data_IF_549672852621
#
_entry.id   IF_549672852621
#
_cell.length_a   1.000
_cell.length_b   1.000
_cell.length_c   1.000
_cell.angle_alpha   90.00
_cell.angle_beta   90.00
_cell.angle_gamma   90.00
#
_symmetry.space_group_name_H-M   'P 1'
#
loop_
_entity.id
_entity.type
_entity.pdbx_description
1 polymer ?
#
# COMPACT_ATOMS: atom_id res chain seq x y z
N UNK A 1 8.23 53.39 24.83
CA UNK A 1 7.46 52.87 25.56
C UNK A 1 6.25 53.34 24.97
N UNK A 2 5.32 52.60 24.60
CA UNK A 2 3.90 52.82 24.32
C UNK A 2 2.74 51.46 24.51
N UNK A 3 2.30 51.37 25.81
CA UNK A 3 1.72 50.47 26.00
C UNK A 3 -0.11 50.34 25.73
N UNK A 4 -0.04 49.30 24.77
CA UNK A 4 -1.91 49.23 25.18
C UNK A 4 -2.13 48.23 25.02
N UNK A 5 -3.49 47.54 25.09
CA UNK A 5 -4.03 46.63 26.22
C UNK A 5 -4.25 45.13 26.08
N UNK A 6 -4.13 44.17 26.61
CA UNK A 6 -4.63 43.12 26.94
C UNK A 6 -6.07 43.15 26.85
N UNK A 7 -7.15 42.18 26.26
CA UNK A 7 -7.96 41.50 25.71
C UNK A 7 -7.97 39.59 26.14
N UNK A 8 -8.33 40.01 27.08
CA UNK A 8 -9.17 38.49 27.37
C UNK A 8 -10.09 37.61 27.03
N UNK A 9 -9.66 36.84 26.41
CA UNK A 9 -11.25 36.30 25.15
C UNK A 9 -11.40 34.72 25.99
N UNK A 10 -12.44 34.66 26.65
CA UNK A 10 -13.22 33.73 27.23
C UNK A 10 -14.13 32.43 26.51
N UNK A 11 -13.66 32.00 26.43
CA UNK A 11 -14.64 30.25 26.47
C UNK A 11 -16.24 30.47 25.91
N UNK A 12 -16.28 29.47 24.89
CA UNK A 12 -17.38 28.49 25.21
C UNK A 12 -17.04 27.16 24.73
N UNK A 13 -17.16 25.98 25.58
CA UNK A 13 -17.17 24.59 25.33
C UNK A 13 -18.54 24.43 24.29
N UNK A 14 -18.26 23.79 23.08
CA UNK A 14 -19.68 22.82 22.87
C UNK A 14 -19.62 21.36 22.02
N UNK A 15 -19.13 20.57 23.38
CA UNK A 15 -19.37 19.50 23.24
C UNK A 15 -21.03 18.87 22.53
N UNK A 16 -21.42 18.87 21.61
CA UNK A 16 -22.60 18.25 20.43
C UNK A 16 -22.22 16.73 20.59
N UNK A 17 -22.42 15.49 21.27
CA UNK A 17 -22.66 14.19 21.00
C UNK A 17 -23.52 13.61 20.72
N UNK A 18 -24.16 13.42 19.54
CA UNK A 18 -25.39 13.23 19.03
C UNK A 18 -25.03 11.33 19.70
N UNK A 19 -25.85 10.83 20.49
CA UNK A 19 -26.30 9.31 20.57
C UNK A 19 -27.31 9.19 19.97
N UNK A 20 -27.17 8.35 18.63
CA UNK A 20 -28.01 7.72 18.13
C UNK A 20 -28.71 6.51 19.01
N UNK A 21 -29.68 6.38 19.86
CA UNK A 21 -30.24 5.23 20.42
C UNK A 21 -30.72 4.10 19.11
N UNK A 22 -30.44 2.88 19.06
CA UNK A 22 -30.68 1.94 18.17
C UNK A 22 -31.81 1.05 19.20
N UNK A 23 -33.02 0.91 18.94
CA UNK A 23 -33.68 0.08 19.69
C UNK A 23 -33.58 -1.18 19.32
N UNK A 24 -33.72 -1.93 20.33
CA UNK A 24 -32.86 -3.22 20.57
C UNK A 24 -34.29 -3.83 21.11
N UNK A 25 -35.17 -4.50 20.79
CA UNK A 25 -36.52 -5.30 21.15
C UNK A 25 -35.83 -6.06 22.08
N UNK A 26 -36.56 -6.35 23.14
CA UNK A 26 -36.14 -6.91 24.45
C UNK A 26 -36.68 -8.36 24.74
N UNK A 27 -36.00 -9.16 25.43
CA UNK A 27 -36.60 -10.70 25.96
C UNK A 27 -36.78 -11.38 24.52
N UNK A 28 -35.98 -12.69 24.88
CA UNK A 28 -35.73 -13.79 26.20
C UNK A 28 -34.43 -14.73 26.19
N UNK A 29 -33.79 -14.37 27.44
CA UNK A 29 -33.50 -15.61 27.98
C UNK A 29 -32.82 -14.74 29.50
N UNK A 30 -34.02 -15.36 30.19
CA UNK A 30 -33.66 -15.37 31.66
C UNK A 30 -32.15 -15.42 32.38
N UNK A 31 -31.87 -14.18 32.82
CA UNK A 31 -30.85 -14.70 34.05
C UNK A 31 -31.03 -13.34 34.83
N UNK A 32 -31.40 -13.59 35.86
CA UNK A 32 -31.21 -12.41 37.16
C UNK A 32 -30.51 -13.03 38.13
N UNK A 33 -29.09 -12.03 38.41
CA UNK A 33 -28.65 -12.69 39.73
C UNK A 33 -29.07 -11.86 40.87
N UNK A 34 -29.45 -12.33 42.09
CA UNK A 34 -30.07 -12.40 43.00
C UNK A 34 -29.19 -12.98 44.00
N UNK A 35 -27.87 -12.00 44.94
CA UNK A 35 -27.58 -12.69 46.06
C UNK A 35 -26.00 -13.34 45.87
N UNK A 36 -25.52 -13.03 47.01
CA UNK A 36 -23.60 -13.16 47.70
C UNK A 36 -23.62 -14.35 47.47
N UNK A 37 -22.69 -14.83 46.99
CA UNK A 37 -22.19 -15.97 47.51
C UNK A 37 -22.05 -17.62 46.34
N UNK A 38 -20.92 -17.98 46.34
CA UNK A 38 -20.48 -19.31 45.65
C UNK A 38 -20.62 -20.19 44.10
N UNK A 39 -20.34 -19.66 43.36
CA UNK A 39 -19.58 -21.02 42.12
C UNK A 39 -20.75 -21.88 41.52
N UNK A 40 -20.14 -21.62 40.29
CA UNK A 40 -20.95 -22.36 39.25
C UNK A 40 -21.93 -22.39 38.32
N UNK A 41 -21.60 -21.13 37.72
CA UNK A 41 -22.40 -20.73 36.52
C UNK A 41 -21.25 -20.14 35.68
N UNK A 42 -20.54 -20.80 34.64
CA UNK A 42 -20.26 -20.60 33.54
C UNK A 42 -20.84 -19.85 32.60
N UNK A 43 -21.75 -18.74 32.86
CA UNK A 43 -22.29 -17.61 32.06
C UNK A 43 -20.85 -16.84 30.93
N UNK A 44 -20.16 -17.89 30.21
CA UNK A 44 -19.21 -17.27 29.51
C UNK A 44 -19.93 -16.40 27.93
N UNK A 45 -20.38 -14.96 28.63
CA UNK A 45 -20.49 -14.14 27.63
C UNK A 45 -19.39 -14.23 26.56
N UNK A 46 -19.83 -14.82 25.34
CA UNK A 46 -18.93 -14.83 24.68
C UNK A 46 -18.60 -13.57 23.93
N UNK A 47 -17.46 -12.73 24.31
CA UNK A 47 -17.00 -11.53 24.39
C UNK A 47 -16.49 -11.62 22.80
N UNK A 48 -17.46 -11.38 22.21
CA UNK A 48 -16.74 -11.05 20.69
C UNK A 48 -15.45 -9.78 20.87
N UNK A 49 -14.40 -9.89 20.52
CA UNK A 49 -13.79 -8.71 20.25
C UNK A 49 -14.16 -7.96 19.80
N UNK A 50 -14.12 -6.71 20.41
CA UNK A 50 -14.35 -5.28 19.82
C UNK A 50 -13.15 -5.08 19.10
N UNK A 51 -13.23 -5.94 17.26
CA UNK A 51 -12.52 -5.23 16.47
C UNK A 51 -12.43 -3.68 16.54
N UNK A 52 -12.11 -3.14 17.23
CA UNK A 52 -11.39 -2.07 17.42
C UNK A 52 -10.72 -1.57 15.73
N UNK A 53 -10.97 -1.20 15.10
CA UNK A 53 -10.39 -1.36 13.76
C UNK A 53 -9.11 -1.47 13.52
N UNK A 54 -9.38 -2.41 12.56
CA UNK A 54 -8.79 -3.04 11.60
C UNK A 54 -8.80 -1.94 10.49
N UNK A 55 -7.77 -0.83 10.94
CA UNK A 55 -6.88 0.18 9.93
C UNK A 55 -6.09 -1.04 9.22
N UNK A 56 -6.98 -1.52 7.92
CA UNK A 56 -6.53 -2.21 6.55
C UNK A 56 -5.42 -0.97 6.67
N UNK A 57 -4.14 -1.44 7.47
CA UNK A 57 -2.82 -1.33 6.65
C UNK A 57 -2.72 -1.76 5.31
N UNK A 58 -3.63 -1.14 4.24
CA UNK A 58 -4.12 -1.20 2.29
C UNK A 58 -2.62 -1.84 2.15
N UNK A 59 -2.54 -3.12 2.26
CA UNK A 59 -1.83 -3.47 1.56
C UNK A 59 -1.81 -3.73 -0.17
N UNK A 60 -2.06 -2.55 -0.46
CA UNK A 60 -2.52 -2.23 -1.88
C UNK A 60 -0.90 -2.96 -2.67
N UNK A 61 -1.32 -3.82 -3.59
CA UNK A 61 -1.02 -4.40 -4.59
C UNK A 61 -0.78 -2.77 -5.35
N UNK A 62 0.40 -3.02 -6.66
CA UNK A 62 0.17 -1.72 -7.55
C UNK A 62 -1.26 -2.54 -8.12
N UNK A 63 -1.49 -1.59 -8.91
CA UNK A 63 -2.98 -1.86 -9.77
C UNK A 63 -2.63 -2.02 -10.94
N UNK A 64 -1.61 -2.62 -11.80
CA UNK A 64 -1.14 -3.05 -12.83
C UNK A 64 0.09 -3.93 -13.14
N UNK A 65 0.37 -5.20 -14.11
CA UNK A 65 1.50 -5.75 -14.16
C UNK A 65 2.84 -4.75 -14.38
N UNK A 66 2.22 -3.60 -14.76
CA UNK A 66 3.73 -2.98 -15.64
C UNK A 66 4.12 -1.81 -14.12
N UNK A 67 3.47 -2.17 -13.09
CA UNK A 67 4.26 -1.43 -11.91
C UNK A 67 4.96 -1.83 -10.98
N UNK A 68 6.28 -1.49 -11.02
CA UNK A 68 7.59 -2.24 -10.07
C UNK A 68 7.17 -1.88 -8.93
N UNK A 69 7.02 -2.49 -7.73
CA UNK A 69 7.05 -2.35 -6.26
C UNK A 69 8.47 -2.05 -5.82
N UNK A 70 8.48 -0.59 -5.63
CA UNK A 70 9.91 -0.39 -5.23
C UNK A 70 10.50 -0.30 -3.84
N UNK A 71 9.73 -1.41 -2.97
CA UNK A 71 9.89 -2.12 -2.00
C UNK A 71 10.13 -3.54 -1.71
N UNK A 72 9.87 -4.21 -2.79
CA UNK A 72 10.29 -5.21 -2.79
C UNK A 72 11.94 -5.81 -3.96
N UNK A 73 12.60 -6.45 -3.07
CA UNK A 73 13.50 -7.01 -4.35
C UNK A 73 12.98 -7.89 -4.93
N UNK A 74 13.73 -8.51 -6.49
CA UNK A 74 13.22 -9.32 -7.18
C UNK A 74 13.60 -9.13 -8.92
N UNK A 75 12.92 -9.93 -9.81
CA UNK A 75 12.70 -9.95 -11.09
C UNK A 75 11.75 -8.94 -11.72
N UNK A 76 11.95 -7.93 -12.69
CA UNK A 76 11.40 -7.29 -13.12
C UNK A 76 11.24 -7.19 -14.97
N UNK A 77 10.05 -7.89 -15.52
CA UNK A 77 9.86 -7.89 -16.63
C UNK A 77 9.29 -6.81 -17.27
N UNK A 78 9.86 -6.15 -18.68
CA UNK A 78 9.20 -5.12 -18.87
C UNK A 78 8.85 -5.11 -21.16
N UNK A 79 7.59 -4.31 -21.48
CA UNK A 79 8.09 -4.43 -23.23
C UNK A 79 8.88 -3.12 -23.49
N UNK A 80 8.78 -1.57 -22.76
CA UNK A 80 8.87 -0.56 -22.84
C UNK A 80 9.27 0.12 -21.81
N UNK A 81 10.40 1.00 -22.18
CA UNK A 81 10.37 1.92 -20.25
C UNK A 81 9.51 3.33 -20.14
N UNK A 82 9.09 3.27 -20.89
CA UNK A 82 7.97 4.30 -20.92
C UNK A 82 6.36 3.98 -20.31
N UNK A 83 6.49 2.58 -20.23
CA UNK A 83 5.18 1.97 -19.65
C UNK A 83 5.47 1.76 -18.12
N UNK A 84 6.46 1.57 -17.52
CA UNK A 84 7.17 0.98 -16.67
C UNK A 84 6.65 1.96 -15.42
N UNK A 85 6.04 1.96 -14.34
CA UNK A 85 5.65 2.70 -13.36
C UNK A 85 6.40 2.32 -12.16
N UNK A 86 7.40 3.38 -11.50
CA UNK A 86 7.91 2.61 -10.32
C UNK A 86 6.50 3.05 -9.19
N UNK A 87 6.00 2.06 -8.62
CA UNK A 87 5.13 2.06 -7.52
C UNK A 87 5.05 1.61 -5.95
N UNK A 88 4.88 2.77 -4.87
CA UNK A 88 5.60 2.46 -3.46
C UNK A 88 3.80 1.94 -2.68
N UNK A 89 4.08 1.35 -1.55
CA UNK A 89 2.77 0.71 -0.95
C UNK A 89 2.28 2.31 -0.01
N UNK A 90 3.13 2.50 0.36
CA UNK A 90 2.80 4.19 1.48
C UNK A 90 3.15 5.23 0.42
N UNK A 91 2.19 6.11 0.18
CA UNK A 91 2.33 7.09 0.14
C UNK A 91 1.03 8.53 0.77
N UNK A 92 1.43 8.20 2.20
CA UNK A 92 0.83 9.20 3.70
C UNK A 92 1.72 9.96 3.59
N UNK A 93 2.86 10.22 3.01
CA UNK A 93 4.43 11.03 3.36
C UNK A 93 5.40 10.89 1.70
N UNK A 94 5.70 12.15 1.84
CA UNK A 94 6.59 12.37 0.60
C UNK A 94 7.77 11.61 1.02
N UNK A 95 8.40 10.90 -0.11
CA UNK A 95 9.75 10.49 -0.14
C UNK A 95 10.79 10.42 -1.19
N UNK A 96 12.11 10.44 -1.24
CA UNK A 96 12.94 10.05 -2.25
C UNK A 96 13.08 8.86 -2.90
N UNK A 97 12.95 8.18 -3.91
CA UNK A 97 13.36 6.98 -4.43
C UNK A 97 14.80 7.31 -4.94
N UNK A 98 15.89 6.93 -4.27
CA UNK A 98 17.53 6.90 -5.26
C UNK A 98 17.62 5.47 -5.79
N UNK A 99 18.00 5.44 -7.59
CA UNK A 99 18.44 4.13 -7.72
C UNK A 99 19.83 4.55 -8.75
N UNK A 100 20.73 3.45 -7.83
CA UNK A 100 22.36 3.20 -8.18
C UNK A 100 22.59 2.43 -8.69
N UNK A 101 23.67 2.40 -9.32
CA UNK A 101 24.17 0.66 -10.06
C UNK A 101 25.18 -0.07 -9.17
N UNK A 102 24.87 -0.60 -8.68
CA UNK A 102 24.73 -1.93 -7.82
C UNK A 102 26.71 -2.27 -7.34
N UNK A 103 27.26 -2.11 -8.66
CA UNK A 103 28.23 -2.49 -8.91
C UNK A 103 29.25 -1.46 -8.08
N UNK A 104 28.84 -0.48 -8.80
CA UNK A 104 29.55 0.86 -8.19
C UNK A 104 29.43 1.72 -7.23
N UNK A 105 27.69 1.25 -6.86
CA UNK A 105 27.52 2.67 -5.73
C UNK A 105 27.21 4.05 -6.81
N UNK A 106 26.99 3.83 -7.42
CA UNK A 106 26.84 5.25 -7.94
C UNK A 106 25.30 5.90 -8.36
N UNK A 107 25.26 6.98 -7.86
CA UNK A 107 23.74 7.47 -7.82
C UNK A 107 23.42 7.87 -9.38
N UNK A 108 22.88 6.83 -9.99
CA UNK A 108 22.11 7.39 -11.28
C UNK A 108 20.65 8.36 -11.74
N UNK A 109 20.10 8.31 -10.10
CA UNK A 109 18.98 8.89 -9.90
C UNK A 109 18.04 9.00 -9.11
N UNK A 110 17.92 10.03 -8.74
CA UNK A 110 16.50 10.56 -7.62
C UNK A 110 15.17 11.05 -8.26
N UNK A 111 14.88 9.95 -7.55
CA UNK A 111 13.37 9.95 -7.89
C UNK A 111 12.13 10.84 -6.64
N UNK A 112 11.84 12.13 -6.74
CA UNK A 112 10.73 12.43 -5.83
C UNK A 112 9.43 12.05 -6.09
N UNK A 113 9.13 11.31 -4.50
CA UNK A 113 7.81 10.96 -4.42
C UNK A 113 6.71 11.86 -3.84
N UNK A 114 6.05 12.48 -4.38
CA UNK A 114 4.77 13.39 -3.74
C UNK A 114 3.78 12.85 -2.55
N UNK A 115 3.45 13.35 -1.42
CA UNK A 115 2.65 12.69 -0.48
C UNK A 115 0.95 12.23 -1.89
N UNK A 116 0.22 11.49 -0.99
CA UNK A 116 -1.40 10.86 -1.84
C UNK A 116 -0.73 10.45 -3.00
N UNK A 117 0.71 10.25 -3.34
CA UNK A 117 1.00 10.07 -5.30
C UNK A 117 1.97 8.36 -4.81
N UNK A 118 1.42 7.54 -5.55
CA UNK A 118 2.06 6.06 -5.17
C UNK A 118 2.98 5.95 -6.31
N UNK A 119 2.40 6.56 -7.48
CA UNK A 119 3.24 5.87 -8.51
C UNK A 119 4.07 7.32 -9.32
N UNK A 120 5.25 6.63 -9.96
CA UNK A 120 6.17 7.31 -10.90
C UNK A 120 6.37 6.98 -12.46
N UNK A 121 6.46 7.67 -13.02
CA UNK A 121 6.92 6.66 -14.56
C UNK A 121 8.80 6.73 -13.99
N UNK A 122 8.99 5.63 -14.90
CA UNK A 122 10.72 5.12 -14.79
C UNK A 122 10.96 6.07 -15.51
N UNK A 123 12.60 6.65 -15.06
CA UNK A 123 13.86 7.84 -15.41
C UNK A 123 14.54 7.13 -16.59
N UNK A 124 13.49 6.56 -18.01
CA UNK A 124 14.26 5.89 -19.08
C UNK A 124 15.01 7.00 -20.15
N UNK A 125 14.89 8.11 -19.57
CA UNK A 125 16.06 9.04 -20.17
C UNK A 125 17.50 8.93 -19.50
N UNK A 126 17.20 8.68 -18.27
CA UNK A 126 18.61 8.28 -17.66
C UNK A 126 18.86 6.97 -17.35
N UNK A 127 17.93 6.04 -17.16
CA UNK A 127 18.44 4.56 -17.71
C UNK A 127 17.34 4.07 -18.04
N UNK A 128 18.50 3.53 -19.26
CA UNK A 128 17.29 2.70 -20.68
C UNK A 128 18.27 1.73 -20.86
N UNK A 129 18.73 1.28 -20.15
CA UNK A 129 18.94 -0.33 -20.37
C UNK A 129 18.91 -1.79 -19.32
N UNK A 130 18.61 -2.53 -20.05
CA UNK A 130 18.46 -3.64 -18.88
C UNK A 130 19.47 -3.79 -17.79
N UNK A 131 19.34 -4.37 -16.77
CA UNK A 131 20.21 -4.28 -16.18
C UNK A 131 19.92 -4.79 -14.46
N UNK A 132 20.58 -4.91 -13.52
CA UNK A 132 20.58 -4.71 -11.96
C UNK A 132 20.44 -3.54 -11.66
N UNK A 133 19.89 -2.77 -10.70
CA UNK A 133 20.01 -1.40 -9.70
C UNK A 133 19.27 -1.93 -8.36
N UNK A 134 20.18 -1.04 -7.77
CA UNK A 134 19.38 -0.91 -6.38
C UNK A 134 19.18 0.08 -5.89
N UNK A 135 17.80 0.00 -5.41
CA UNK A 135 16.71 1.01 -4.87
C UNK A 135 16.88 1.37 -3.50
N UNK A 136 16.60 2.34 -2.95
CA UNK A 136 16.31 3.01 -1.59
C UNK A 136 15.69 4.02 -1.70
N UNK A 137 14.18 3.64 -1.10
CA UNK A 137 13.26 4.46 -0.80
C UNK A 137 13.28 5.12 0.43
N UNK A 138 13.39 6.50 0.75
CA UNK A 138 13.73 7.32 1.61
C UNK A 138 14.81 6.63 2.44
N UNK A 139 14.66 6.47 3.61
CA UNK A 139 15.94 5.98 4.60
C UNK A 139 15.82 4.17 4.65
N UNK A 140 14.47 3.68 3.96
CA UNK A 140 14.86 2.34 4.07
C UNK A 140 15.61 0.95 3.77
N UNK A 141 15.56 -0.12 3.99
CA UNK A 141 16.72 -0.33 3.31
C UNK A 141 16.96 -0.95 1.46
N UNK A 142 18.43 -0.60 1.02
CA UNK A 142 18.16 -1.07 -0.41
C UNK A 142 17.68 -2.59 -0.97
N UNK A 143 16.89 -2.42 -1.86
CA UNK A 143 16.90 -3.57 -2.16
C UNK A 143 17.23 -3.41 -3.68
N UNK A 144 17.22 -4.63 -4.25
CA UNK A 144 17.83 -5.01 -5.53
C UNK A 144 16.64 -5.30 -6.66
N UNK A 145 16.58 -4.49 -7.82
CA UNK A 145 15.54 -5.26 -8.60
C UNK A 145 16.81 -5.90 -10.12
N UNK A 146 16.38 -6.74 -10.61
CA UNK A 146 17.00 -7.16 -11.84
C UNK A 146 15.90 -7.13 -13.43
N UNK A 147 16.16 -6.43 -13.88
CA UNK A 147 15.35 -5.64 -15.38
C UNK A 147 15.50 -6.66 -16.54
N UNK A 148 14.70 -7.06 -17.23
CA UNK A 148 14.78 -8.00 -18.09
C UNK A 148 13.57 -7.02 -18.95
N UNK A 149 14.04 -7.59 -20.86
CA UNK A 149 13.69 -6.63 -21.61
C UNK A 149 12.80 -7.82 -22.42
N UNK A 150 11.43 -7.46 -22.41
CA UNK A 150 10.59 -8.53 -22.97
C UNK A 150 10.85 -8.59 -24.76
N UNK A 151 11.47 -9.31 -25.32
CA UNK A 151 12.09 -9.06 -26.75
C UNK A 151 10.67 -9.17 -27.81
N UNK A 152 10.94 -8.09 -28.92
CA UNK A 152 9.43 -7.98 -29.13
C UNK A 152 8.55 -9.03 -30.32
N UNK A 153 9.52 -10.34 -30.89
CA UNK A 153 9.82 -11.08 -31.03
C UNK A 153 8.46 -11.91 -30.12
N UNK A 154 8.28 -11.86 -29.17
CA UNK A 154 7.84 -13.18 -28.20
C UNK A 154 6.25 -12.70 -28.22
N UNK A 155 5.60 -14.48 -29.29
CA UNK A 155 4.08 -14.10 -29.12
C UNK A 155 3.59 -13.94 -27.67
N UNK A 156 4.25 -15.22 -26.73
CA UNK A 156 3.78 -15.54 -25.32
C UNK A 156 4.81 -14.86 -24.38
N UNK A 157 4.43 -13.57 -24.15
CA UNK A 157 5.18 -12.99 -23.02
C UNK A 157 4.42 -13.17 -21.60
N UNK A 158 3.62 -14.38 -21.42
CA UNK A 158 3.52 -14.56 -20.23
C UNK A 158 4.45 -15.80 -19.81
N UNK A 159 4.63 -16.56 -20.95
CA UNK A 159 5.46 -17.85 -20.49
C UNK A 159 6.49 -17.31 -20.87
N UNK A 160 7.25 -16.19 -21.18
CA UNK A 160 8.69 -16.28 -21.51
C UNK A 160 9.05 -15.17 -20.50
N UNK A 161 8.04 -14.21 -19.29
CA UNK A 161 8.49 -13.98 -18.47
C UNK A 161 8.65 -14.81 -17.21
N UNK A 162 7.51 -16.03 -16.92
CA UNK A 162 7.72 -17.20 -15.99
C UNK A 162 8.94 -17.89 -16.34
N UNK A 163 9.44 -17.37 -17.56
CA UNK A 163 10.91 -18.82 -17.38
C UNK A 163 11.86 -17.65 -17.14
N UNK A 164 11.76 -16.28 -17.17
CA UNK A 164 13.27 -15.30 -17.28
C UNK A 164 12.59 -14.71 -15.55
N UNK A 165 11.92 -15.53 -14.75
CA UNK A 165 11.69 -15.28 -13.09
C UNK A 165 10.73 -14.28 -13.02
N UNK A 166 10.00 -13.50 -13.33
CA UNK A 166 8.79 -12.77 -13.34
C UNK A 166 7.45 -13.32 -13.20
N UNK A 167 7.25 -14.37 -12.27
CA UNK A 167 6.51 -15.07 -12.23
C UNK A 167 5.12 -13.98 -11.39
N UNK A 168 5.37 -13.38 -10.56
CA UNK A 168 4.57 -12.69 -10.17
C UNK A 168 3.63 -11.70 -10.98
N UNK A 169 4.86 -11.40 -11.79
CA UNK A 169 3.80 -10.34 -12.63
C UNK A 169 3.42 -11.01 -14.04
N UNK A 170 3.80 -11.88 -14.30
CA UNK A 170 2.99 -12.98 -15.55
C UNK A 170 1.66 -13.31 -14.53
N UNK A 171 1.73 -13.90 -13.52
CA UNK A 171 0.62 -14.50 -13.09
C UNK A 171 -0.76 -13.18 -13.39
N UNK A 172 -0.24 -11.70 -13.23
CA UNK A 172 -1.22 -10.80 -12.56
C UNK A 172 -1.23 -10.39 -14.31
N UNK A 173 -0.56 -9.75 -14.97
CA UNK A 173 -0.66 -9.99 -16.75
C UNK A 173 -1.97 -10.42 -17.02
N UNK A 174 -1.93 -12.04 -16.92
CA UNK A 174 -2.90 -13.04 -16.94
C UNK A 174 -4.53 -12.58 -16.57
N UNK A 175 -4.18 -12.03 -15.29
CA UNK A 175 -5.51 -11.85 -14.62
C UNK A 175 -5.50 -10.54 -15.13
N UNK A 176 -5.21 -9.26 -15.75
CA UNK A 176 -5.41 -8.22 -16.53
C UNK A 176 -6.04 -8.30 -17.48
N UNK A 177 -5.08 -9.56 -18.44
CA UNK A 177 -5.98 -10.26 -19.69
C UNK A 177 -7.33 -10.64 -19.49
N UNK A 178 -7.39 -11.27 -18.57
CA UNK A 178 -9.14 -12.34 -18.48
C UNK A 178 -9.95 -11.09 -17.97
N UNK A 179 -9.87 -10.30 -17.26
CA UNK A 179 -10.85 -8.91 -17.02
C UNK A 179 -11.05 -8.28 -17.91
N UNK A 180 -9.67 -7.77 -18.94
CA UNK A 180 -10.32 -6.57 -20.26
C UNK A 180 -11.39 -8.08 -21.34
N UNK A 181 -10.91 -9.27 -21.22
CA UNK A 181 -11.89 -9.83 -22.11
C UNK A 181 -13.18 -10.35 -21.98
N UNK A 182 -13.33 -9.92 -20.54
CA UNK A 182 -14.95 -10.19 -19.78
C UNK A 182 -15.85 -8.91 -20.23
N UNK A 183 -15.10 -7.94 -20.23
CA UNK A 183 -15.71 -6.49 -20.36
C UNK A 183 -15.86 -6.01 -22.03
N UNK A 184 -15.15 -6.94 -22.51
CA UNK A 184 -15.34 -7.05 -24.13
C UNK A 184 -16.51 -7.77 -24.50
N UNK A 185 -17.47 -8.12 -24.06
CA UNK A 185 -18.81 -8.54 -24.19
C UNK A 185 -20.02 -8.25 -23.77
#
# INVERSE_FOLDING_TARGET
MKLLPRTTLYLALGLSSAIASAEATMINNQCTPSGFYQNDAECFIKVRPRRRGEEETNTSTPSSAWALDVTKSGVFCYRTLNEVKLWRPDASEAADLSIKEPATQQELVKVPFRSKRNEKAWPYLIINQPGEYQMTLAYGEPITITMHLIPSYVADEVTWMENNGCTQQANKLRQENQRVSALSI
#
